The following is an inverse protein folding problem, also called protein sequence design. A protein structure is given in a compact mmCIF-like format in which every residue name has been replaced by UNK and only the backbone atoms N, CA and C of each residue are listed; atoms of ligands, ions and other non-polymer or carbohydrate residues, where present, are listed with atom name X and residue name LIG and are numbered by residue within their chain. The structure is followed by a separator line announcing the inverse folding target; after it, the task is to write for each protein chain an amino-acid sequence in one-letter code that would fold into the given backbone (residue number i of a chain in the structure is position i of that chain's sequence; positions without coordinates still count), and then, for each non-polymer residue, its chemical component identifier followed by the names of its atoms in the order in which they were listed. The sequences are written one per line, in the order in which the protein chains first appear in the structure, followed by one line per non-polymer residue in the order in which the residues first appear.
data_IF_720780106593
#
_entry.id   IF_720780106593
#
_cell.length_a   1.000
_cell.length_b   1.000
_cell.length_c   1.000
_cell.angle_alpha   90.00
_cell.angle_beta   90.00
_cell.angle_gamma   90.00
#
_symmetry.space_group_name_H-M   'P 1'
#
loop_
_entity.id
_entity.type
_entity.pdbx_description
1 polymer ?
#
# COMPACT_ATOMS: atom_id res chain seq x y z
N UNK A 1 0.58 2.51 58.10
CA UNK A 1 1.12 2.63 59.60
C UNK A 1 2.17 1.96 59.62
N UNK A 2 2.78 0.87 59.23
CA UNK A 2 4.18 -0.32 59.88
C UNK A 2 5.62 -0.81 59.31
N UNK A 3 6.06 0.36 58.36
CA UNK A 3 6.85 0.62 58.02
C UNK A 3 8.13 1.84 59.43
N UNK A 4 7.76 2.48 60.00
CA UNK A 4 7.97 3.50 60.72
C UNK A 4 8.45 3.57 62.11
N UNK A 5 8.56 1.98 62.52
CA UNK A 5 8.57 2.10 64.32
C UNK A 5 9.91 1.24 64.59
N UNK A 6 10.72 1.07 63.26
CA UNK A 6 12.31 0.51 63.52
C UNK A 6 13.55 1.16 63.07
N UNK A 7 13.60 2.25 63.16
CA UNK A 7 14.86 3.21 63.45
C UNK A 7 15.50 4.21 64.20
N UNK A 8 14.52 3.78 65.71
CA UNK A 8 14.83 4.87 66.35
C UNK A 8 15.96 4.57 67.71
N UNK A 9 16.86 3.23 67.30
CA UNK A 9 18.28 3.24 67.96
C UNK A 9 19.39 2.58 66.88
N UNK A 10 19.80 3.63 65.76
CA UNK A 10 20.68 3.64 65.13
C UNK A 10 21.95 4.66 65.34
N UNK A 11 23.19 4.82 65.75
CA UNK A 11 24.66 5.83 65.10
C UNK A 11 24.09 6.25 64.81
N UNK A 12 24.91 8.09 65.27
CA UNK A 12 24.77 9.10 64.29
C UNK A 12 25.43 9.05 62.53
N UNK A 13 26.53 7.76 62.78
CA UNK A 13 27.16 7.85 61.26
C UNK A 13 26.50 6.93 60.47
N UNK A 14 25.73 5.57 60.78
CA UNK A 14 25.07 4.67 60.22
C UNK A 14 24.13 5.23 59.92
N UNK A 15 23.22 6.07 60.73
CA UNK A 15 21.84 6.86 59.77
C UNK A 15 22.30 7.84 58.54
N UNK A 16 23.43 8.09 58.70
CA UNK A 16 24.13 8.76 56.94
C UNK A 16 23.86 8.00 55.95
N UNK A 17 25.15 7.11 55.85
CA UNK A 17 24.70 5.87 55.54
C UNK A 17 23.99 5.26 54.93
N UNK A 18 22.94 4.93 55.91
CA UNK A 18 21.60 4.87 55.62
C UNK A 18 20.67 5.28 54.79
N UNK A 19 20.19 6.36 54.78
CA UNK A 19 19.74 7.48 54.43
C UNK A 19 20.52 7.49 52.80
N UNK A 20 22.05 7.69 52.51
CA UNK A 20 22.70 7.77 51.63
C UNK A 20 22.46 6.46 50.58
N UNK A 21 22.70 5.24 51.36
CA UNK A 21 22.28 4.12 50.24
C UNK A 21 20.77 4.06 50.02
N UNK A 22 19.78 4.37 50.72
CA UNK A 22 18.41 4.41 50.59
C UNK A 22 18.24 5.56 49.33
N UNK A 23 18.74 6.94 49.34
CA UNK A 23 18.88 7.83 48.68
C UNK A 23 19.23 7.43 47.16
N UNK A 24 20.84 7.04 47.12
CA UNK A 24 20.95 6.41 45.76
C UNK A 24 20.43 5.07 45.44
N UNK A 25 20.04 4.16 46.00
CA UNK A 25 18.75 3.27 45.42
C UNK A 25 17.45 3.37 45.17
N UNK A 26 17.22 4.49 46.19
CA UNK A 26 16.03 5.73 44.85
C UNK A 26 16.02 6.09 43.60
N UNK A 27 17.43 7.12 43.80
CA UNK A 27 17.61 7.90 42.54
C UNK A 27 18.63 6.95 40.93
N UNK A 28 18.70 5.22 41.59
CA UNK A 28 18.96 4.77 40.46
C UNK A 28 17.76 3.83 40.20
N UNK A 29 16.98 3.48 41.39
CA UNK A 29 16.36 2.56 40.41
C UNK A 29 14.99 3.77 39.72
N UNK A 30 14.96 4.82 40.60
CA UNK A 30 13.73 6.33 39.84
C UNK A 30 14.20 6.38 38.64
N UNK A 31 15.09 6.69 38.17
CA UNK A 31 15.53 6.77 36.85
C UNK A 31 15.07 6.16 35.83
N UNK A 32 15.89 4.42 35.92
CA UNK A 32 15.08 3.42 35.51
C UNK A 32 13.99 3.08 35.22
N UNK A 33 13.08 3.42 36.19
CA UNK A 33 11.34 3.41 36.62
C UNK A 33 10.97 4.23 35.80
N UNK A 34 11.37 5.66 35.84
CA UNK A 34 11.27 6.91 34.83
C UNK A 34 11.45 6.59 33.15
N UNK A 35 12.47 5.82 32.85
CA UNK A 35 12.61 5.41 31.36
C UNK A 35 11.59 4.18 31.04
N UNK A 36 11.37 3.39 31.99
CA UNK A 36 10.43 2.61 31.63
C UNK A 36 8.84 2.62 31.54
N UNK A 37 8.49 3.65 32.33
CA UNK A 37 6.97 4.45 32.37
C UNK A 37 7.19 5.21 31.48
N UNK A 38 7.87 6.13 30.96
CA UNK A 38 8.14 7.06 29.87
C UNK A 38 8.09 6.03 28.16
N UNK A 39 8.63 5.17 28.41
CA UNK A 39 8.60 4.19 27.49
C UNK A 39 7.38 3.44 26.96
N UNK A 40 6.43 2.93 28.11
CA UNK A 40 5.18 2.20 28.35
C UNK A 40 4.28 3.44 28.37
N UNK A 41 4.38 4.44 28.67
CA UNK A 41 3.52 6.00 27.95
C UNK A 41 3.39 6.01 26.77
N UNK A 42 4.82 6.43 26.25
CA UNK A 42 4.86 6.17 25.00
C UNK A 42 4.25 5.16 23.66
N UNK A 43 4.52 3.87 23.98
CA UNK A 43 4.04 2.61 23.72
C UNK A 43 2.35 2.72 23.65
N UNK A 44 1.74 3.04 24.45
CA UNK A 44 0.47 3.17 24.87
C UNK A 44 -0.13 4.33 23.95
N UNK A 45 0.50 5.54 24.12
CA UNK A 45 -0.08 6.70 22.84
C UNK A 45 0.49 6.29 21.76
N UNK A 46 1.13 5.41 21.40
CA UNK A 46 1.29 5.05 20.00
C UNK A 46 -0.14 4.10 19.62
N UNK A 47 -0.59 3.09 20.32
CA UNK A 47 -1.43 2.15 20.59
C UNK A 47 -2.67 3.63 20.37
N UNK A 48 -3.28 4.01 21.30
CA UNK A 48 -3.99 4.91 20.62
C UNK A 48 -4.17 5.89 20.30
N UNK A 49 -3.24 6.16 19.57
CA UNK A 49 -3.16 7.29 18.43
C UNK A 49 -3.22 6.35 16.80
N UNK A 50 -2.84 5.54 16.87
CA UNK A 50 -3.18 3.95 15.89
C UNK A 50 -4.82 4.13 15.50
N UNK A 51 -5.64 3.61 17.09
CA UNK A 51 -6.84 3.30 16.81
C UNK A 51 -7.58 4.27 16.73
N UNK A 52 -7.46 6.04 17.50
CA UNK A 52 -8.42 6.66 16.69
C UNK A 52 -8.00 6.69 15.16
N UNK A 53 -6.96 7.05 14.83
CA UNK A 53 -6.53 6.69 13.09
C UNK A 53 -7.51 6.20 12.59
N UNK A 54 -7.84 4.35 13.17
CA UNK A 54 -8.41 3.65 12.57
C UNK A 54 -9.79 4.00 12.57
N UNK A 55 -10.47 4.40 13.80
CA UNK A 55 -11.72 5.05 13.89
C UNK A 55 -11.88 5.78 13.28
N UNK A 56 -11.56 7.25 13.12
CA UNK A 56 -11.46 7.95 11.72
C UNK A 56 -11.94 7.50 10.57
N UNK A 57 -10.52 6.67 10.10
CA UNK A 57 -11.10 5.87 8.43
C UNK A 57 -12.45 4.76 8.56
N UNK A 58 -12.82 4.45 9.42
CA UNK A 58 -14.15 3.57 9.56
C UNK A 58 -15.49 4.89 9.25
N UNK A 59 -14.97 5.92 9.86
CA UNK A 59 -16.19 7.34 9.51
C UNK A 59 -15.81 7.74 8.42
N UNK A 60 -14.96 8.02 7.62
CA UNK A 60 -14.77 8.54 6.17
C UNK A 60 -14.35 7.70 5.42
N UNK A 61 -13.27 7.35 5.23
CA UNK A 61 -12.77 6.56 3.67
C UNK A 61 -13.31 5.12 3.59
N UNK A 62 -13.52 4.19 4.58
CA UNK A 62 -14.01 2.90 4.51
C UNK A 62 -15.20 2.62 3.91
N UNK A 63 -16.54 3.28 4.35
CA UNK A 63 -17.32 3.25 3.53
C UNK A 63 -17.91 3.86 2.28
N UNK A 64 -16.64 5.31 2.18
CA UNK A 64 -16.65 5.31 0.93
C UNK A 64 -16.29 4.85 -0.08
N UNK A 65 -15.38 3.96 0.24
CA UNK A 65 -14.84 2.81 -0.82
C UNK A 65 -15.84 1.83 -1.07
N UNK A 66 -16.00 1.47 0.30
CA UNK A 66 -17.19 -0.17 0.16
C UNK A 66 -18.14 0.56 -0.95
N UNK A 67 -18.61 1.91 -0.27
CA UNK A 67 -19.97 2.33 -1.88
C UNK A 67 -19.19 2.36 -3.03
N UNK A 68 -17.97 2.34 -3.44
CA UNK A 68 -17.42 2.39 -4.49
C UNK A 68 -17.40 1.36 -5.12
N UNK A 69 -16.73 0.48 -4.49
CA UNK A 69 -16.50 -0.83 -4.59
C UNK A 69 -17.88 -1.65 -4.77
N UNK A 70 -18.85 -1.08 -4.90
CA UNK A 70 -20.24 -2.30 -4.39
C UNK A 70 -20.70 -1.63 -6.00
N UNK A 71 -20.42 -0.08 -6.32
CA UNK A 71 -21.25 0.75 -7.49
C UNK A 71 -20.16 0.56 -8.93
N UNK A 72 -18.90 -0.46 -8.97
CA UNK A 72 -18.33 -0.50 -9.96
C UNK A 72 -18.10 -2.32 -9.74
N UNK A 73 -18.62 -3.03 -8.94
CA UNK A 73 -18.51 -4.25 -9.22
C UNK A 73 -19.63 -4.64 -9.92
N UNK A 74 -21.00 -3.98 -9.34
CA UNK A 74 -22.02 -3.83 -10.34
C UNK A 74 -22.37 -3.52 -12.03
N UNK A 75 -21.63 -2.17 -11.92
CA UNK A 75 -20.99 -1.87 -13.46
C UNK A 75 -20.25 -2.83 -14.21
N UNK A 76 -19.46 -3.50 -13.75
CA UNK A 76 -18.70 -4.44 -14.23
C UNK A 76 -19.36 -5.74 -15.07
N UNK A 77 -20.51 -5.97 -14.00
CA UNK A 77 -21.24 -7.37 -13.97
C UNK A 77 -22.18 -7.00 -15.07
N UNK A 78 -22.95 -5.65 -15.64
CA UNK A 78 -23.28 -5.17 -16.31
C UNK A 78 -22.69 -5.36 -17.56
N UNK A 79 -21.12 -4.68 -17.73
CA UNK A 79 -20.90 -4.83 -19.16
C UNK A 79 -20.41 -6.13 -19.41
N UNK A 80 -20.18 -7.40 -18.73
CA UNK A 80 -19.57 -8.26 -19.18
C UNK A 80 -18.26 -8.42 -19.40
N UNK A 81 -17.46 -9.68 -18.86
CA UNK A 81 -16.13 -9.54 -19.12
C UNK A 81 -16.48 -10.31 -20.88
N UNK A 82 -17.61 -10.78 -21.39
CA UNK A 82 -16.82 -11.06 -22.82
C UNK A 82 -16.16 -9.53 -23.70
N UNK A 83 -16.65 -8.15 -23.69
CA UNK A 83 -16.31 -6.78 -24.09
C UNK A 83 -15.06 -6.50 -24.14
N UNK A 84 -14.63 -6.72 -22.89
CA UNK A 84 -13.23 -6.82 -22.14
C UNK A 84 -12.35 -7.56 -22.91
N UNK A 85 -12.92 -9.11 -22.69
CA UNK A 85 -11.91 -10.52 -23.84
C UNK A 85 -11.89 -9.90 -25.33
N UNK A 86 -12.90 -9.30 -25.86
CA UNK A 86 -12.84 -9.07 -27.52
C UNK A 86 -11.94 -7.79 -27.38
N UNK A 87 -12.07 -6.55 -26.59
CA UNK A 87 -10.81 -5.55 -26.69
C UNK A 87 -9.44 -6.45 -26.61
N UNK A 88 -9.38 -7.26 -25.20
CA UNK A 88 -7.88 -7.65 -25.44
C UNK A 88 -7.23 -8.59 -26.40
N UNK A 89 -8.52 -9.37 -27.36
CA UNK A 89 -7.89 -9.81 -28.47
C UNK A 89 -7.24 -9.39 -29.40
N UNK A 90 -7.77 -7.63 -29.83
CA UNK A 90 -7.24 -6.60 -30.38
C UNK A 90 -6.35 -6.03 -30.33
N UNK A 91 -6.07 -6.22 -28.69
CA UNK A 91 -5.31 -4.90 -28.02
C UNK A 91 -3.92 -5.66 -28.21
N UNK A 92 -3.22 -6.50 -29.00
CA UNK A 92 -2.14 -7.30 -29.51
C UNK A 92 -1.55 -6.91 -30.63
N UNK A 93 -2.22 -6.08 -31.35
CA UNK A 93 -1.41 -5.65 -32.67
C UNK A 93 -0.74 -3.82 -32.04
N UNK A 94 -0.76 -3.30 -31.10
CA UNK A 94 -0.44 -2.30 -31.02
C UNK A 94 -0.33 -1.64 -29.66
N UNK A 95 1.31 -1.79 -29.79
CA UNK A 95 1.84 -1.18 -28.19
C UNK A 95 0.83 -0.23 -27.30
N UNK A 96 0.17 0.71 -27.94
CA UNK A 96 -0.94 1.84 -27.04
C UNK A 96 -1.48 0.80 -26.38
N UNK A 97 -2.30 0.12 -27.34
CA UNK A 97 -3.28 -0.73 -27.02
C UNK A 97 -2.90 -1.44 -25.66
N UNK A 98 -1.90 -2.36 -25.91
CA UNK A 98 -0.93 -3.27 -25.25
C UNK A 98 -0.82 -2.87 -23.62
N UNK A 99 -0.46 -0.71 -24.12
CA UNK A 99 0.37 -1.05 -22.12
C UNK A 99 -0.06 0.02 -22.07
N UNK A 100 -1.26 0.63 -22.63
CA UNK A 100 -2.29 2.24 -22.19
C UNK A 100 -3.86 1.84 -22.33
N UNK A 101 -4.42 1.41 -23.15
CA UNK A 101 -5.76 1.49 -23.47
C UNK A 101 -6.50 -0.33 -22.06
N UNK A 102 -5.47 -0.86 -23.03
CA UNK A 102 -5.82 -2.53 -22.21
C UNK A 102 -5.40 -2.74 -20.49
N UNK A 103 -4.88 -2.38 -20.76
CA UNK A 103 -4.13 -1.78 -18.96
C UNK A 103 -5.37 -0.99 -18.25
N UNK A 104 -5.39 0.06 -18.73
CA UNK A 104 -6.33 1.18 -18.11
C UNK A 104 -7.89 0.89 -18.08
N UNK A 105 -8.33 -0.21 -19.34
CA UNK A 105 -9.70 -1.03 -18.99
C UNK A 105 -10.00 -1.72 -18.61
N UNK A 106 -8.87 -2.90 -18.58
CA UNK A 106 -8.72 -4.34 -18.21
C UNK A 106 -8.86 -4.16 -16.48
N UNK A 107 -8.05 -3.13 -16.11
CA UNK A 107 -7.91 -2.91 -14.84
C UNK A 107 -9.17 -2.01 -13.75
N UNK A 108 -9.94 -0.78 -14.44
CA UNK A 108 -10.88 -0.43 -14.36
C UNK A 108 -11.92 -1.41 -14.41
N UNK A 109 -12.29 -2.44 -15.27
CA UNK A 109 -13.47 -3.40 -15.00
C UNK A 109 -13.16 -4.50 -14.81
N UNK A 110 -11.56 -5.24 -14.15
CA UNK A 110 -11.59 -6.09 -14.07
C UNK A 110 -11.22 -6.38 -12.26
N UNK A 111 -10.16 -4.97 -11.90
CA UNK A 111 -9.51 -5.23 -10.73
C UNK A 111 -8.24 -6.11 -10.67
N UNK A 112 -7.45 -5.68 -9.73
CA UNK A 112 -6.33 -6.83 -9.36
C UNK A 112 -6.60 -7.64 -8.53
N UNK A 113 -6.47 -9.33 -8.29
CA UNK A 113 -5.60 -9.61 -9.71
C UNK A 113 -6.08 -9.79 -10.84
N UNK A 114 -7.28 -9.93 -11.34
CA UNK A 114 -8.10 -10.43 -12.62
C UNK A 114 -7.59 -9.98 -13.55
N UNK A 115 -7.30 -8.75 -13.64
CA UNK A 115 -6.90 -7.93 -14.77
C UNK A 115 -5.72 -8.54 -15.28
N UNK A 116 -4.82 -9.10 -14.62
CA UNK A 116 -3.74 -9.68 -15.76
C UNK A 116 -3.80 -11.01 -16.35
N UNK A 117 -4.97 -12.03 -15.84
CA UNK A 117 -5.56 -13.05 -16.99
C UNK A 117 -5.69 -12.56 -18.20
N UNK A 118 -5.90 -11.17 -18.61
CA UNK A 118 -6.50 -10.79 -19.73
C UNK A 118 -5.41 -11.00 -20.87
N UNK A 119 -3.90 -11.00 -20.07
CA UNK A 119 -2.54 -11.24 -20.68
C UNK A 119 -2.86 -13.05 -21.28
N UNK A 120 -3.87 -13.68 -21.08
CA UNK A 120 -3.55 -14.48 -21.78
C UNK A 120 -3.87 -14.53 -23.50
N UNK A 121 -4.91 -13.58 -23.69
CA UNK A 121 -5.10 -13.00 -25.09
C UNK A 121 -3.93 -12.38 -25.82
N UNK A 122 -2.74 -12.21 -25.08
CA UNK A 122 -2.03 -11.58 -25.99
C UNK A 122 -1.02 -12.48 -26.77
N UNK A 123 0.13 -12.23 -27.28
CA UNK A 123 1.20 -12.88 -27.48
C UNK A 123 2.30 -12.72 -26.70
N UNK A 124 3.04 -14.36 -26.49
CA UNK A 124 4.27 -14.77 -25.53
C UNK A 124 5.27 -13.82 -25.33
N UNK A 125 5.42 -13.06 -26.25
CA UNK A 125 6.52 -12.27 -26.37
C UNK A 125 6.13 -10.91 -25.53
N UNK A 126 4.45 -10.83 -25.70
CA UNK A 126 4.30 -9.28 -24.92
C UNK A 126 3.73 -9.64 -23.51
N UNK A 127 3.35 -10.95 -23.27
CA UNK A 127 2.74 -10.95 -21.67
C UNK A 127 3.69 -10.41 -20.45
N UNK A 128 4.92 -10.48 -20.87
CA UNK A 128 5.45 -9.92 -19.41
C UNK A 128 5.55 -8.08 -19.31
N UNK A 129 5.41 -7.58 -20.47
CA UNK A 129 4.75 -6.03 -20.67
C UNK A 129 3.90 -5.44 -20.36
N UNK A 130 2.79 -6.29 -20.89
CA UNK A 130 1.49 -6.42 -20.63
C UNK A 130 1.61 -6.52 -18.90
N UNK A 131 1.89 -7.38 -18.38
CA UNK A 131 1.74 -7.59 -17.09
C UNK A 131 2.47 -6.22 -16.43
N UNK A 132 3.39 -5.99 -16.29
CA UNK A 132 4.42 -4.77 -15.88
C UNK A 132 3.03 -3.53 -15.98
N UNK A 133 2.84 -3.20 -16.96
CA UNK A 133 2.04 -2.27 -17.71
C UNK A 133 0.76 -2.49 -16.75
N UNK A 134 0.08 -3.60 -16.51
CA UNK A 134 -1.24 -3.50 -15.47
C UNK A 134 -1.14 -3.43 -14.20
N UNK A 135 -0.10 -4.07 -13.76
CA UNK A 135 0.21 -4.43 -12.55
C UNK A 135 0.61 -2.40 -11.92
N UNK A 136 1.47 -2.17 -12.57
CA UNK A 136 1.71 -0.49 -12.26
C UNK A 136 0.32 0.47 -12.62
N UNK A 137 -0.23 -0.14 -13.23
CA UNK A 137 -1.71 0.79 -13.28
C UNK A 137 -2.40 0.61 -12.43
N UNK A 138 -2.81 -0.81 -11.70
CA UNK A 138 -3.22 -1.17 -10.39
C UNK A 138 -2.69 -0.09 -9.50
N UNK A 139 -1.85 0.74 -9.19
CA UNK A 139 -1.09 1.14 -8.07
C UNK A 139 -1.83 2.84 -7.88
N UNK A 140 -1.54 3.11 -9.21
CA UNK A 140 -0.87 4.36 -9.89
C UNK A 140 -2.65 5.12 -10.24
N UNK A 141 -3.37 4.20 -10.23
CA UNK A 141 -4.97 4.74 -10.51
C UNK A 141 -5.78 4.44 -8.99
N UNK A 142 -5.43 3.86 -7.79
CA UNK A 142 -6.09 3.83 -6.88
C UNK A 142 -6.74 4.78 -6.39
N UNK A 143 -5.72 6.06 -5.86
CA UNK A 143 -6.27 7.42 -5.56
C UNK A 143 -7.37 8.05 -6.28
N UNK A 144 -7.88 7.51 -7.51
CA UNK A 144 -8.69 8.22 -8.21
C UNK A 144 -10.40 6.89 -8.31
N UNK A 145 -9.73 5.93 -8.22
CA UNK A 145 -10.49 4.36 -8.43
C UNK A 145 -9.62 3.27 -7.66
N UNK A 146 -10.58 3.22 -6.17
CA UNK A 146 -9.94 2.62 -5.34
C UNK A 146 -10.07 0.85 -5.53
N UNK A 147 -11.43 0.90 -6.29
CA UNK A 147 -12.33 -0.38 -6.72
C UNK A 147 -10.92 -1.01 -7.42
N UNK A 148 -10.55 -0.78 -8.08
CA UNK A 148 -9.25 -0.82 -9.06
C UNK A 148 -8.11 -2.09 -8.08
N UNK A 149 -7.84 -2.35 -6.59
CA UNK A 149 -7.27 -2.58 -6.03
C UNK A 149 -7.01 -1.78 -4.35
N UNK A 150 -7.89 -2.40 -3.76
CA UNK A 150 -8.99 -1.90 -3.02
C UNK A 150 -8.05 -2.25 -1.35
N UNK A 151 -7.07 -3.88 -1.61
CA UNK A 151 -6.38 -4.58 -0.75
C UNK A 151 -5.12 -3.30 -0.16
N UNK A 152 -4.67 -2.32 -1.24
CA UNK A 152 -3.50 -1.66 -1.44
C UNK A 152 -3.80 -0.04 -1.33
N UNK A 153 -5.15 0.24 -1.24
CA UNK A 153 -5.50 1.47 -0.85
C UNK A 153 -4.89 2.47 0.36
N UNK A 154 -4.88 1.83 1.76
CA UNK A 154 -4.10 2.39 2.20
C UNK A 154 -2.89 3.03 2.46
N UNK A 155 -2.16 2.82 1.03
CA UNK A 155 -0.58 3.37 0.44
C UNK A 155 -0.84 4.90 0.19
N UNK A 156 -1.46 5.03 -0.80
CA UNK A 156 -2.49 6.05 -0.99
C UNK A 156 -2.95 6.91 0.14
N UNK A 157 -4.10 6.51 0.98
CA UNK A 157 -4.42 7.33 2.19
C UNK A 157 -3.28 8.10 3.01
N UNK A 158 -2.14 6.95 3.30
CA UNK A 158 -1.03 7.50 4.48
C UNK A 158 -0.82 8.38 3.49
N UNK A 159 -0.59 8.41 2.13
CA UNK A 159 -0.01 9.50 2.07
C UNK A 159 -0.78 10.87 1.74
N UNK A 160 -2.00 10.59 1.19
CA UNK A 160 -3.37 11.73 1.28
C UNK A 160 -3.25 12.15 2.68
N UNK A 161 -3.70 11.70 3.69
CA UNK A 161 -3.13 12.28 4.63
C UNK A 161 -2.34 12.92 5.39
N UNK A 162 -1.16 12.57 4.55
CA UNK A 162 0.05 13.89 5.05
C UNK A 162 0.09 15.10 4.14
N UNK A 163 -0.91 15.03 2.93
CA UNK A 163 -1.27 16.48 2.39
C UNK A 163 -1.92 16.80 2.57
N UNK A 164 -3.41 16.20 3.58
CA UNK A 164 -4.60 17.11 4.15
C UNK A 164 -4.05 17.65 5.54
N UNK A 165 -3.32 17.06 6.07
CA UNK A 165 -2.40 17.93 7.11
C UNK A 165 -1.60 19.03 6.59
N UNK A 166 -1.06 19.25 5.66
CA UNK A 166 -0.53 20.58 5.27
C UNK A 166 -1.76 21.51 4.42
N UNK A 167 -2.70 21.14 4.85
CA UNK A 167 -3.89 21.59 3.79
C UNK A 167 -4.34 21.87 2.62
N UNK A 168 -3.57 20.90 2.04
CA UNK A 168 -3.35 20.83 0.26
C UNK A 168 -4.88 19.62 0.30
N UNK A 169 -5.01 19.96 -1.09
CA UNK A 169 -6.12 19.12 -1.61
C UNK A 169 -5.65 17.57 -2.62
N UNK A 170 -6.42 16.66 -1.57
CA UNK A 170 -5.77 15.45 -2.10
C UNK A 170 -6.53 14.95 -3.30
N UNK A 171 -7.34 15.59 -3.68
CA UNK A 171 -7.95 15.35 -5.16
C UNK A 171 -7.05 15.34 -6.85
N UNK A 172 -5.90 16.81 -5.86
CA UNK A 172 -4.84 17.19 -6.59
C UNK A 172 -3.62 16.29 -6.94
N UNK A 173 -3.52 15.52 -5.60
CA UNK A 173 -2.74 14.46 -5.76
C UNK A 173 -3.17 13.31 -6.47
N UNK A 174 -4.41 12.85 -6.32
CA UNK A 174 -5.23 11.62 -6.82
C UNK A 174 -4.81 12.00 -8.39
N UNK A 175 -5.51 13.28 -9.27
CA UNK A 175 -5.19 13.56 -10.33
C UNK A 175 -3.96 13.33 -10.86
N UNK A 176 -2.86 14.09 -10.30
CA UNK A 176 -1.73 14.22 -10.67
C UNK A 176 -0.74 12.41 -10.79
N UNK A 177 -0.98 11.48 -9.54
CA UNK A 177 -0.92 10.49 -9.71
C UNK A 177 -1.36 9.09 -10.97
N UNK A 178 -2.59 9.62 -11.09
CA UNK A 178 -2.87 9.06 -11.84
C UNK A 178 -2.29 9.50 -13.36
N UNK A 179 -2.18 10.52 -13.88
CA UNK A 179 -1.62 11.34 -15.04
C UNK A 179 -0.25 10.74 -15.22
N UNK A 180 0.36 11.12 -14.05
CA UNK A 180 1.89 10.22 -14.03
C UNK A 180 1.88 8.91 -14.05
N UNK A 181 1.20 7.91 -13.77
CA UNK A 181 0.61 6.44 -13.71
C UNK A 181 0.70 6.44 -15.25
N UNK A 182 -0.06 6.94 -16.03
CA UNK A 182 -0.51 6.55 -17.26
C UNK A 182 0.80 6.87 -17.98
N UNK A 183 0.80 7.74 -18.12
CA UNK A 183 2.30 8.06 -18.72
C UNK A 183 3.67 7.06 -18.12
N UNK A 184 3.73 6.43 -17.17
CA UNK A 184 4.73 5.80 -16.75
C UNK A 184 4.76 4.21 -16.92
N UNK A 185 3.33 3.72 -16.79
CA UNK A 185 2.83 2.51 -17.14
C UNK A 185 3.21 2.16 -18.82
N UNK A 186 2.98 3.15 -19.48
CA UNK A 186 2.93 2.98 -20.81
C UNK A 186 4.67 2.89 -21.24
N UNK A 187 5.07 3.68 -20.73
CA UNK A 187 7.03 3.54 -20.50
C UNK A 187 7.32 2.43 -20.06
N UNK A 188 6.92 1.97 -19.11
CA UNK A 188 7.26 0.71 -18.50
C UNK A 188 7.36 -0.47 -19.37
N UNK A 189 5.89 -0.72 -19.93
CA UNK A 189 5.67 -1.86 -21.14
C UNK A 189 6.83 -1.61 -21.90
N UNK A 190 7.41 -0.49 -22.45
CA UNK A 190 7.84 -0.16 -23.98
C UNK A 190 9.17 -0.95 -23.47
N UNK A 191 9.53 -0.32 -22.20
CA UNK A 191 11.38 -0.66 -21.34
C UNK A 191 10.97 -2.39 -20.98
N UNK A 192 9.70 -2.99 -20.89
CA UNK A 192 9.56 -4.30 -20.31
C UNK A 192 9.92 -5.14 -21.77
N UNK A 193 9.53 -4.69 -23.26
CA UNK A 193 9.47 -5.16 -24.21
C UNK A 193 11.43 -5.40 -24.81
N UNK A 194 11.98 -4.16 -24.29
CA UNK A 194 13.43 -3.93 -24.66
C UNK A 194 14.13 -5.17 -24.03
N UNK A 195 13.85 -5.12 -22.23
CA UNK A 195 14.40 -5.99 -21.59
C UNK A 195 14.06 -7.39 -21.98
N UNK A 196 13.06 -7.89 -22.24
CA UNK A 196 12.32 -9.24 -22.47
C UNK A 196 13.08 -9.79 -23.76
N UNK A 197 13.48 -8.64 -25.11
CA UNK A 197 14.08 -9.25 -25.84
C UNK A 197 15.62 -9.28 -25.91
N UNK A 198 16.27 -8.84 -24.93
CA UNK A 198 17.82 -8.84 -23.88
C UNK A 198 17.52 -10.33 -23.95
N UNK A 199 17.18 -10.35 -23.16
CA UNK A 199 16.51 -11.79 -21.80
C UNK A 199 16.25 -12.98 -22.95
N UNK A 200 15.79 -13.06 -24.14
CA UNK A 200 15.64 -13.78 -25.47
C UNK A 200 16.50 -14.08 -26.14
N UNK A 201 17.49 -13.38 -26.05
CA UNK A 201 19.02 -13.35 -26.69
C UNK A 201 19.95 -13.97 -25.84
N UNK A 202 20.37 -13.40 -24.69
CA UNK A 202 20.89 -14.32 -23.36
C UNK A 202 20.48 -15.70 -23.30
N UNK A 203 19.37 -16.47 -23.17
CA UNK A 203 18.72 -17.64 -22.95
C UNK A 203 18.26 -18.01 -23.97
N UNK A 204 18.95 -17.86 -25.18
CA UNK A 204 18.88 -18.18 -26.69
C UNK A 204 17.50 -19.19 -27.01
N UNK A 205 15.97 -18.25 -27.03
CA UNK A 205 14.74 -18.79 -26.93
C UNK A 205 14.12 -17.28 -28.08
N UNK A 206 13.21 -17.95 -28.37
CA UNK A 206 12.60 -16.81 -29.14
C UNK A 206 10.89 -17.16 -29.26
N UNK A 207 10.32 -15.78 -28.23
CA UNK A 207 9.30 -16.30 -27.75
C UNK A 207 7.94 -15.83 -29.00
N UNK A 208 7.06 -16.50 -28.80
CA UNK A 208 5.98 -16.10 -29.88
C UNK A 208 5.53 -14.79 -29.86
N UNK A 209 5.07 -14.33 -31.27
CA UNK A 209 4.54 -13.22 -31.85
C UNK A 209 2.99 -13.41 -32.23
N UNK A 210 2.97 -14.60 -31.30
CA UNK A 210 1.24 -15.14 -32.53
C UNK A 210 0.76 -15.29 -31.11
N UNK A 211 -0.83 -15.47 -31.11
CA UNK A 211 -1.82 -15.45 -29.81
C UNK A 211 -2.03 -16.99 -30.19
N UNK A 212 -2.10 -17.66 -29.35
CA UNK A 212 -2.36 -19.87 -29.51
C UNK A 212 -3.21 -19.42 -28.52
N UNK A 213 -4.56 -19.49 -28.61
CA UNK A 213 -5.69 -19.64 -27.81
C UNK A 213 -5.72 -21.41 -28.04
N UNK A 214 -5.22 -21.82 -26.62
CA UNK A 214 -6.35 -23.18 -26.77
C UNK A 214 -7.47 -23.15 -26.78
N UNK A 215 -7.96 -23.43 -28.24
CA UNK A 215 -9.69 -23.75 -28.17
C UNK A 215 -10.49 -24.59 -26.86
#
# INVERSE_FOLDING_TARGET
MRAAVKLKKIPSPLMKVVKKVIISSKMKGEKNMEYIVKFAEGFIHLFKTGANTFIDWMGSIVPLVLMLLIAMNTIIQLIGEEKINKVAQKSSNNPFMRYLVLPFLGSFMLANPMVHSLGRFLPEKYKPSYFASAAQFAHTSNGIFPHINPAELFIFLGIANGIEKLGLPTTDLAVRYLLVGLLMNFIGGWVTDFTTSFVEKQQKVKLSKEVNLES
#
